data_IF_053312282746
#
_entry.id   IF_053312282746
#
_cell.length_a   1.000
_cell.length_b   1.000
_cell.length_c   1.000
_cell.angle_alpha   90.00
_cell.angle_beta   90.00
_cell.angle_gamma   90.00
#
_symmetry.space_group_name_H-M   'P 1'
#
loop_
_entity.id
_entity.type
_entity.pdbx_description
1 polymer ?
#
# COMPACT_ATOMS: atom_id res chain seq x y z
N UNK A 1 -20.30 6.04 18.10
CA UNK A 1 -19.26 5.42 19.11
C UNK A 1 -19.19 4.10 19.05
N UNK A 2 -17.66 3.39 18.75
CA UNK A 2 -17.45 2.11 18.26
C UNK A 2 -17.72 1.14 18.99
N UNK A 3 -18.83 0.31 19.48
CA UNK A 3 -19.02 -0.59 19.94
C UNK A 3 -17.58 -1.68 20.33
N UNK A 4 -17.47 -2.43 21.81
CA UNK A 4 -16.54 -3.10 21.88
C UNK A 4 -16.93 -4.33 20.34
N UNK A 5 -18.09 -4.46 20.50
CA UNK A 5 -18.28 -6.23 18.86
C UNK A 5 -17.80 -5.36 18.04
N UNK A 6 -18.10 -3.71 17.50
CA UNK A 6 -17.92 -3.80 16.31
C UNK A 6 -16.31 -3.34 16.04
N UNK A 7 -15.51 -3.43 17.21
CA UNK A 7 -14.12 -3.11 17.10
C UNK A 7 -13.61 -4.61 16.68
N UNK A 8 -14.47 -5.45 17.36
CA UNK A 8 -13.59 -6.88 17.22
C UNK A 8 -14.42 -7.64 14.92
N UNK A 9 -15.66 -7.19 14.91
CA UNK A 9 -16.05 -7.01 13.40
C UNK A 9 -14.67 -6.78 12.88
N UNK A 10 -14.24 -5.21 12.79
CA UNK A 10 -13.90 -4.32 12.03
C UNK A 10 -12.25 -5.21 12.14
N UNK A 11 -11.70 -5.68 13.22
CA UNK A 11 -10.49 -6.30 13.08
C UNK A 11 -10.28 -7.78 12.53
N UNK A 12 -11.16 -8.95 12.59
CA UNK A 12 -11.81 -9.51 11.89
C UNK A 12 -11.55 -9.11 10.51
N UNK A 13 -12.15 -8.28 9.87
CA UNK A 13 -12.30 -7.92 8.26
C UNK A 13 -11.02 -7.03 7.66
N UNK A 14 -10.50 -6.68 8.87
CA UNK A 14 -9.10 -6.16 8.46
C UNK A 14 -8.25 -7.59 8.33
N UNK A 15 -7.70 -8.44 8.92
CA UNK A 15 -7.09 -9.61 9.01
C UNK A 15 -7.74 -10.58 7.71
N UNK A 16 -8.63 -10.33 8.00
CA UNK A 16 -9.28 -11.32 6.25
C UNK A 16 -9.08 -10.48 5.26
N UNK A 17 -9.40 -9.32 5.36
CA UNK A 17 -8.90 -8.82 4.45
C UNK A 17 -7.15 -8.73 3.71
N UNK A 18 -6.30 -8.69 4.62
CA UNK A 18 -4.98 -8.68 4.85
C UNK A 18 -4.69 -9.96 4.32
N UNK A 19 -5.08 -10.73 4.57
CA UNK A 19 -4.79 -12.09 4.25
C UNK A 19 -4.79 -12.44 2.68
N UNK A 20 -6.11 -11.58 2.27
CA UNK A 20 -6.35 -12.19 0.73
C UNK A 20 -5.90 -11.09 -0.01
N UNK A 21 -5.62 -10.20 0.45
CA UNK A 21 -4.33 -9.22 -0.14
C UNK A 21 -3.02 -9.82 -0.68
N UNK A 22 -2.82 -10.61 0.77
CA UNK A 22 -1.71 -11.30 0.19
C UNK A 22 -1.27 -12.51 -0.26
N UNK A 23 -1.98 -13.26 -0.37
CA UNK A 23 -2.32 -14.00 -1.68
C UNK A 23 -2.27 -13.38 -2.84
N UNK A 24 -3.19 -12.70 -3.17
CA UNK A 24 -3.05 -11.51 -4.62
C UNK A 24 -1.89 -10.76 -4.91
N UNK A 25 -1.29 -10.72 -3.89
CA UNK A 25 0.87 -9.55 -4.06
C UNK A 25 1.40 -11.09 -4.54
N UNK A 26 1.39 -11.88 -3.72
CA UNK A 26 2.28 -13.16 -4.28
C UNK A 26 2.12 -13.94 -5.43
N UNK A 27 0.50 -13.61 -6.05
CA UNK A 27 0.41 -14.56 -7.25
C UNK A 27 0.93 -13.67 -8.54
N UNK A 28 1.37 -12.02 -7.90
CA UNK A 28 1.69 -11.49 -9.10
C UNK A 28 2.97 -11.48 -9.14
N UNK A 29 3.90 -11.34 -7.85
CA UNK A 29 4.93 -11.71 -7.49
C UNK A 29 6.02 -13.29 -7.66
N UNK A 30 5.39 -13.95 -8.03
CA UNK A 30 5.64 -15.35 -8.14
C UNK A 30 7.46 -15.03 -8.78
N UNK A 31 8.59 -15.86 -8.42
CA UNK A 31 9.65 -15.68 -9.41
C UNK A 31 10.60 -13.94 -8.94
N UNK A 32 9.84 -13.43 -8.12
CA UNK A 32 10.52 -12.09 -7.32
C UNK A 32 11.43 -12.36 -6.19
N UNK A 33 12.37 -11.91 -6.40
CA UNK A 33 13.28 -12.21 -4.91
C UNK A 33 12.40 -10.88 -3.67
N UNK A 34 12.61 -9.93 -4.67
CA UNK A 34 12.28 -8.55 -3.46
C UNK A 34 11.49 -8.04 -3.51
N UNK A 35 10.17 -7.29 -2.55
CA UNK A 35 9.27 -6.82 -3.07
C UNK A 35 9.38 -5.51 -2.42
N UNK A 36 8.95 -4.22 -2.66
CA UNK A 36 8.90 -3.09 -2.18
C UNK A 36 7.40 -3.11 -1.49
N UNK A 37 7.08 -2.83 -0.09
CA UNK A 37 6.17 -2.40 0.16
C UNK A 37 5.90 -0.94 0.48
N UNK A 38 5.25 -0.03 0.23
CA UNK A 38 5.14 1.33 0.72
C UNK A 38 3.68 1.53 1.41
N UNK A 39 3.75 2.10 2.78
CA UNK A 39 2.55 2.36 3.46
C UNK A 39 2.53 3.77 3.78
N UNK A 40 1.68 4.81 2.72
CA UNK A 40 0.92 6.15 2.98
C UNK A 40 0.18 6.81 4.48
N UNK A 41 1.18 7.19 4.64
CA UNK A 41 1.05 7.66 6.17
C UNK A 41 1.49 6.41 7.43
N UNK A 42 0.31 7.12 8.70
CA UNK A 42 0.64 6.32 9.68
C UNK A 42 -0.44 5.29 9.96
N UNK A 43 -1.55 5.27 9.18
CA UNK A 43 -2.54 4.19 8.71
C UNK A 43 -2.38 3.08 8.36
N UNK A 44 -1.30 3.99 6.83
CA UNK A 44 -0.77 2.74 5.52
C UNK A 44 0.30 2.46 5.90
N UNK A 45 0.79 3.03 6.62
CA UNK A 45 2.19 2.17 7.53
C UNK A 45 2.13 0.88 8.70
N UNK A 46 1.12 0.53 9.31
CA UNK A 46 0.36 -0.18 9.87
C UNK A 46 0.27 -1.07 9.23
N UNK A 47 -0.86 -1.07 8.39
CA UNK A 47 -1.04 -1.67 7.15
C UNK A 47 -0.37 -2.33 6.32
N UNK A 48 0.59 -1.68 5.67
CA UNK A 48 1.94 -2.19 5.22
C UNK A 48 2.79 -2.95 6.05
N UNK A 49 2.83 -2.90 7.23
CA UNK A 49 3.16 -3.63 8.17
C UNK A 49 3.11 -5.28 8.85
N UNK A 50 1.32 -5.43 8.68
CA UNK A 50 0.42 -6.24 8.58
C UNK A 50 0.31 -7.26 7.31
N UNK A 51 0.90 -6.51 6.01
CA UNK A 51 0.46 -7.04 4.92
C UNK A 51 1.85 -7.61 4.91
N UNK A 52 3.08 -7.14 5.18
CA UNK A 52 4.47 -7.83 4.97
C UNK A 52 4.23 -9.45 5.78
N UNK A 53 3.60 -9.11 6.99
CA UNK A 53 3.65 -10.30 7.96
C UNK A 53 3.19 -11.72 7.65
N UNK A 54 1.93 -10.91 6.79
CA UNK A 54 1.49 -12.17 5.96
C UNK A 54 2.12 -12.78 5.12
N UNK A 55 3.19 -12.38 3.68
CA UNK A 55 3.70 -12.30 2.78
C UNK A 55 4.41 -13.03 3.50
N UNK A 56 5.70 -12.77 4.65
CA UNK A 56 6.51 -13.65 5.10
C UNK A 56 5.82 -14.92 5.62
N UNK A 57 4.56 -15.19 5.92
CA UNK A 57 3.72 -16.42 6.48
C UNK A 57 3.61 -17.35 4.85
N UNK A 58 3.81 -16.72 3.93
CA UNK A 58 2.83 -17.53 2.52
C UNK A 58 4.48 -17.65 1.51
N UNK A 59 5.39 -16.56 1.52
CA UNK A 59 6.45 -16.76 0.79
C UNK A 59 7.73 -16.24 0.92
N UNK A 60 8.54 -16.41 0.29
CA UNK A 60 9.89 -16.23 0.42
C UNK A 60 10.37 -15.06 -0.05
N UNK A 61 9.32 -14.28 -0.09
CA UNK A 61 9.81 -12.79 -0.57
C UNK A 61 10.24 -11.76 0.39
N UNK A 62 11.64 -10.99 0.00
CA UNK A 62 12.39 -10.39 0.80
C UNK A 62 11.54 -8.98 0.37
N UNK A 63 11.35 -8.53 1.69
CA UNK A 63 10.64 -7.51 2.07
C UNK A 63 11.12 -5.98 2.07
N UNK A 64 11.05 -5.16 1.73
CA UNK A 64 11.79 -3.90 1.86
C UNK A 64 10.48 -2.71 2.31
N UNK A 65 10.39 -2.31 3.23
CA UNK A 65 9.37 -1.18 3.96
C UNK A 65 9.93 0.23 3.62
N UNK A 66 9.21 0.98 3.04
CA UNK A 66 8.69 2.55 2.84
C UNK A 66 7.52 3.09 3.17
N UNK A 67 8.01 4.02 3.96
CA UNK A 67 7.09 5.02 4.44
C UNK A 67 7.07 6.51 3.73
N UNK A 68 5.96 6.54 3.37
CA UNK A 68 5.70 8.02 2.62
C UNK A 68 4.91 9.11 3.15
N UNK A 69 5.05 10.09 3.57
CA UNK A 69 4.43 11.55 4.42
C UNK A 69 4.06 12.10 3.07
N UNK A 70 2.98 12.13 3.01
CA UNK A 70 2.36 13.07 2.05
C UNK A 70 0.89 14.04 3.02
N UNK A 71 1.16 15.27 2.78
CA UNK A 71 -0.34 15.97 3.19
C UNK A 71 -1.66 15.67 2.39
N UNK A 72 -2.71 15.20 3.13
CA UNK A 72 -3.86 14.66 2.36
C UNK A 72 -4.44 15.93 1.88
N UNK A 73 -4.31 16.86 2.64
CA UNK A 73 -4.79 18.64 2.19
C UNK A 73 -4.17 18.63 0.48
N UNK A 74 -2.62 18.43 0.89
CA UNK A 74 -1.98 19.20 -0.62
C UNK A 74 -1.16 17.96 -0.61
N UNK A 75 -1.23 17.12 -1.49
CA UNK A 75 -0.22 16.48 -1.85
C UNK A 75 0.68 16.19 -3.31
N UNK A 76 0.61 17.58 -3.43
CA UNK A 76 1.44 18.14 -4.82
C UNK A 76 2.39 19.16 -3.75
N UNK A 77 2.36 19.00 -2.51
CA UNK A 77 3.43 19.29 -1.65
C UNK A 77 4.71 18.56 -1.69
N UNK A 78 5.54 19.03 -1.24
CA UNK A 78 6.79 17.72 -0.59
C UNK A 78 6.29 16.03 -0.02
N UNK A 79 6.86 15.26 -0.81
CA UNK A 79 6.27 14.08 -0.44
C UNK A 79 7.39 13.77 0.09
N UNK A 80 7.79 13.30 1.34
CA UNK A 80 8.85 12.70 1.87
C UNK A 80 9.29 10.83 2.11
N UNK A 81 10.17 10.48 1.58
CA UNK A 81 10.15 8.89 1.90
C UNK A 81 11.26 8.92 2.73
N UNK A 82 10.94 7.71 3.73
CA UNK A 82 11.83 7.71 4.36
C UNK A 82 13.29 6.69 3.80
N UNK A 83 13.34 5.99 2.42
CA UNK A 83 14.31 5.50 1.45
C UNK A 83 14.37 6.22 0.72
N UNK A 84 15.53 6.40 0.18
CA UNK A 84 15.85 7.30 -0.79
C UNK A 84 15.46 6.49 -2.46
N UNK A 85 14.79 6.91 -3.01
CA UNK A 85 14.45 6.50 -4.29
C UNK A 85 15.26 5.67 -5.58
N UNK A 86 16.56 6.17 -5.38
CA UNK A 86 17.72 5.68 -6.08
C UNK A 86 17.46 4.31 -5.87
N UNK A 87 17.52 3.60 -4.30
CA UNK A 87 17.17 2.37 -4.05
C UNK A 87 16.12 1.55 -4.44
N UNK A 88 15.64 1.90 -4.36
CA UNK A 88 14.27 1.69 -5.09
C UNK A 88 13.88 1.41 -6.63
N UNK A 89 15.20 1.16 -7.37
CA UNK A 89 14.94 1.38 -9.05
C UNK A 89 15.04 -0.33 -9.56
N UNK A 90 13.87 -0.11 -10.41
CA UNK A 90 13.59 -1.69 -11.31
C UNK A 90 13.32 -2.81 -10.16
N UNK A 91 12.38 -1.94 -9.29
CA UNK A 91 11.56 -3.23 -8.40
C UNK A 91 9.96 -3.29 -8.44
N UNK A 92 9.93 -4.37 -8.08
CA UNK A 92 8.31 -3.98 -7.83
C UNK A 92 7.58 -3.59 -6.45
N UNK A 93 6.58 -2.88 -6.64
CA UNK A 93 6.37 -1.68 -5.44
C UNK A 93 4.71 -1.85 -5.16
N UNK A 94 4.80 -2.13 -4.31
CA UNK A 94 2.66 -1.98 -3.97
C UNK A 94 2.67 -1.36 -2.94
N UNK A 95 1.69 -0.07 -3.17
CA UNK A 95 1.47 1.14 -2.42
C UNK A 95 0.24 0.62 -1.57
N UNK A 96 0.43 1.08 -0.15
CA UNK A 96 -0.95 0.40 0.74
C UNK A 96 -1.56 1.53 1.62
N UNK A 97 -2.72 1.66 1.20
CA UNK A 97 -3.37 3.28 2.41
C UNK A 97 -4.22 2.89 2.58
N UNK A 98 -5.25 3.13 3.51
CA UNK A 98 -6.26 2.57 4.25
C UNK A 98 -7.59 3.24 3.35
N UNK A 99 -7.78 4.15 2.85
CA UNK A 99 -8.83 4.22 1.97
C UNK A 99 -8.84 5.18 0.41
N UNK A 100 -9.16 5.17 -0.34
CA UNK A 100 -9.49 5.01 -1.64
C UNK A 100 -10.43 6.21 -1.67
N UNK A 101 -10.60 7.31 -1.97
CA UNK A 101 -11.56 8.23 -1.90
C UNK A 101 -11.51 8.72 -3.38
N UNK A 102 -11.27 9.78 -3.38
CA UNK A 102 -10.79 11.04 -4.88
C UNK A 102 -9.86 9.91 -5.75
N UNK A 103 -9.06 9.75 -5.35
CA UNK A 103 -7.49 8.99 -5.42
C UNK A 103 -6.62 10.01 -5.48
N UNK A 104 -6.63 11.33 -4.75
CA UNK A 104 -5.86 12.35 -5.28
C UNK A 104 -4.49 12.11 -4.05
N UNK A 105 -4.39 11.37 -2.71
CA UNK A 105 -3.46 11.06 -2.39
C UNK A 105 -2.86 9.76 -2.90
N UNK A 106 -3.06 8.71 -3.41
CA UNK A 106 -3.24 7.97 -4.40
C UNK A 106 -2.20 7.58 -5.20
N UNK A 107 -3.21 9.09 -5.89
CA UNK A 107 -2.42 8.99 -7.61
C UNK A 107 -1.24 9.71 -7.40
N UNK A 108 -0.52 10.33 -6.27
CA UNK A 108 0.70 11.33 -5.95
C UNK A 108 1.33 10.75 -5.27
N UNK A 109 1.21 9.59 -4.69
CA UNK A 109 1.77 8.68 -4.36
C UNK A 109 2.62 7.73 -5.34
N UNK A 110 1.54 7.44 -6.32
CA UNK A 110 2.11 6.33 -7.38
C UNK A 110 3.27 7.52 -8.71
N UNK A 111 2.86 8.77 -8.95
CA UNK A 111 3.44 9.24 -9.70
C UNK A 111 4.87 9.69 -8.71
N UNK A 112 5.10 9.88 -7.47
CA UNK A 112 6.20 9.96 -6.55
C UNK A 112 7.47 9.09 -7.03
N UNK A 113 7.43 7.79 -7.70
CA UNK A 113 7.68 6.27 -7.41
C UNK A 113 8.02 6.67 -8.92
N UNK A 114 7.20 6.92 -10.05
CA UNK A 114 7.43 7.05 -11.48
C UNK A 114 8.55 7.82 -12.06
N UNK A 115 9.28 8.73 -10.64
CA UNK A 115 10.70 9.46 -11.30
C UNK A 115 11.88 8.32 -11.64
N UNK A 116 11.72 7.24 -11.25
CA UNK A 116 12.40 6.63 -11.41
C UNK A 116 11.82 5.06 -11.94
N UNK A 117 12.75 4.12 -13.48
CA UNK A 117 12.34 2.99 -13.56
C UNK A 117 11.67 2.08 -12.88
N UNK A 118 10.38 1.86 -12.82
CA UNK A 118 10.60 0.53 -11.41
C UNK A 118 10.19 -0.66 -12.10
N UNK A 119 9.65 -2.08 -11.86
CA UNK A 119 9.30 -2.47 -12.70
C UNK A 119 7.98 -3.10 -12.74
N UNK A 120 7.04 -2.59 -11.79
CA UNK A 120 5.47 -2.84 -11.41
C UNK A 120 5.41 -1.69 -10.34
N UNK A 121 3.84 -1.41 -10.35
CA UNK A 121 3.60 -0.56 -9.18
C UNK A 121 2.04 -0.75 -9.20
N UNK A 122 1.81 -1.78 -8.07
CA UNK A 122 0.29 -2.10 -7.79
C UNK A 122 -0.20 -1.48 -6.19
N UNK A 123 -1.33 -1.18 -6.46
CA UNK A 123 -2.05 -0.59 -5.36
C UNK A 123 -3.42 -1.46 -4.16
N UNK A 124 -2.44 -1.25 -2.80
CA UNK A 124 -3.57 -1.60 -1.81
C UNK A 124 -4.12 -1.16 -0.77
N UNK A 125 -5.50 -1.12 -1.14
CA UNK A 125 -6.30 -0.10 0.16
C UNK A 125 -7.22 -1.30 0.94
N UNK A 126 -7.55 -0.78 2.23
CA UNK A 126 -8.75 -1.70 2.71
C UNK A 126 -10.10 -1.06 2.23
N UNK A 127 -10.38 0.10 1.90
CA UNK A 127 -11.77 0.41 1.83
C UNK A 127 -11.52 1.32 0.61
N UNK A 128 -12.68 1.17 -0.58
CA UNK A 128 -12.42 1.49 -1.56
C UNK A 128 -13.95 2.53 -1.57
N UNK A 129 -13.86 3.76 -1.68
CA UNK A 129 -15.28 4.77 -1.10
C UNK A 129 -15.77 4.71 -2.84
N UNK A 130 -15.13 4.67 -3.96
CA UNK A 130 -15.18 4.84 -5.24
C UNK A 130 -15.81 6.19 -5.73
N UNK A 131 -15.79 7.13 -5.00
CA UNK A 131 -15.59 9.10 -5.34
C UNK A 131 -14.39 9.18 -5.99
N UNK A 132 -13.87 8.54 -6.81
CA UNK A 132 -12.80 9.15 -7.75
C UNK A 132 -13.00 10.51 -8.40
N UNK A 133 -12.18 10.99 -8.28
CA UNK A 133 -11.78 12.52 -9.12
C UNK A 133 -10.57 12.13 -9.86
N UNK A 134 -9.64 11.41 -9.60
CA UNK A 134 -8.66 11.02 -10.55
C UNK A 134 -8.58 9.62 -11.04
N UNK A 135 -7.50 9.42 -11.85
CA UNK A 135 -7.75 8.51 -13.23
C UNK A 135 -6.97 7.38 -12.04
N UNK A 136 -6.80 6.22 -10.86
CA UNK A 136 -6.42 5.72 -10.12
C UNK A 136 -7.54 4.42 -9.66
N UNK A 137 -7.15 3.38 -9.31
CA UNK A 137 -7.87 2.17 -8.61
C UNK A 137 -6.90 1.39 -8.27
N UNK A 138 -7.90 1.02 -7.11
CA UNK A 138 -7.23 0.41 -6.10
C UNK A 138 -7.16 -1.35 -7.06
N UNK A 139 -5.97 -2.23 -6.65
CA UNK A 139 -5.91 -3.03 -7.78
C UNK A 139 -5.76 -4.28 -6.42
N UNK A 140 -5.63 -4.18 -5.38
CA UNK A 140 -6.00 -4.86 -4.33
C UNK A 140 -6.82 -4.23 -3.23
N UNK A 141 -7.85 -4.98 -2.62
CA UNK A 141 -8.85 -4.40 -1.73
C UNK A 141 -9.99 -5.13 -0.99
#
# INVERSE_FOLDING_TARGET
MITKENKIKNSKYILSSIKRIAFQVYEINIGEEYLVIVGVGERGRLLSEMLGQALVSISDLKLKYVNLTIDKAKPYNNIKSNVSLENLKNQSIVIVDDVLNTGNTLIHAVSYFLQIPVKRIKTAVMVNRNHKKFPIKADFK
#
